data_IF_060290191334
#
_entry.id   IF_060290191334
#
_cell.length_a   1.000
_cell.length_b   1.000
_cell.length_c   1.000
_cell.angle_alpha   90.00
_cell.angle_beta   90.00
_cell.angle_gamma   90.00
#
_symmetry.space_group_name_H-M   'P 1'
#
loop_
_entity.id
_entity.type
_entity.pdbx_description
1 polymer ?
#
# COMPACT_ATOMS: atom_id res chain seq x y z
N UNK A 1 -3.64 -1.77 -8.45
CA UNK A 1 -4.20 -2.02 -7.61
C UNK A 1 -4.35 -3.50 -7.24
N UNK A 2 -4.18 -4.49 -8.28
CA UNK A 2 -4.29 -5.93 -8.03
C UNK A 2 -3.47 -6.61 -7.46
N UNK A 3 -2.01 -5.77 -7.42
CA UNK A 3 -1.06 -6.68 -6.77
C UNK A 3 -0.93 -6.73 -5.74
N UNK A 4 -1.25 -5.52 -4.64
CA UNK A 4 -1.13 -5.50 -3.05
C UNK A 4 -2.18 -7.03 -2.66
N UNK A 5 -3.79 -6.69 -3.15
CA UNK A 5 -4.61 -7.74 -2.89
C UNK A 5 -4.48 -9.54 -3.49
N UNK A 6 -3.48 -9.31 -4.24
CA UNK A 6 -3.52 -10.54 -5.12
C UNK A 6 -2.16 -11.02 -4.12
N UNK A 7 -1.21 -10.48 -3.64
CA UNK A 7 -0.45 -10.97 -2.45
C UNK A 7 -0.64 -11.28 -1.32
N UNK A 8 -2.13 -10.48 -0.88
CA UNK A 8 -3.01 -10.72 0.41
C UNK A 8 -3.51 -12.71 0.02
N UNK A 9 -4.11 -12.67 -1.37
CA UNK A 9 -4.51 -14.09 -1.62
C UNK A 9 -3.53 -14.88 -1.26
N UNK A 10 -2.40 -15.08 -1.77
CA UNK A 10 -1.54 -15.84 -2.10
C UNK A 10 -0.76 -16.13 -0.89
N UNK A 11 -0.78 -15.16 0.09
CA UNK A 11 -0.03 -15.56 1.48
C UNK A 11 -1.08 -15.08 2.90
N UNK A 12 -1.35 -15.88 3.94
CA UNK A 12 -2.51 -15.36 4.46
C UNK A 12 -1.76 -14.39 6.04
N UNK A 13 -0.54 -14.39 5.70
CA UNK A 13 0.60 -13.22 6.25
C UNK A 13 0.27 -11.82 6.04
N UNK A 14 -0.44 -11.60 5.04
CA UNK A 14 -0.24 -10.47 3.90
C UNK A 14 -1.71 -9.86 4.00
N UNK A 15 -2.00 -8.64 4.18
CA UNK A 15 -3.38 -8.15 4.52
C UNK A 15 -3.19 -6.84 3.59
N UNK A 16 -4.08 -6.81 2.71
CA UNK A 16 -4.22 -5.56 2.23
C UNK A 16 -5.59 -5.09 1.86
N UNK A 17 -5.42 -3.58 2.65
CA UNK A 17 -7.04 -2.97 2.62
C UNK A 17 -6.75 -1.86 1.36
N UNK A 18 -7.69 -1.70 0.49
CA UNK A 18 -8.13 -0.25 -0.40
C UNK A 18 -8.33 0.49 0.74
N UNK A 19 -8.19 1.97 -0.08
CA UNK A 19 -8.78 3.14 1.22
C UNK A 19 -8.97 4.29 -0.32
N UNK A 20 -9.96 4.62 -0.14
CA UNK A 20 -10.61 6.02 -1.29
C UNK A 20 -10.34 7.20 -0.13
N UNK A 21 -9.33 7.95 -0.43
CA UNK A 21 -8.73 8.99 -0.02
C UNK A 21 -10.28 10.49 -0.13
N UNK A 22 -10.80 10.48 -1.16
CA UNK A 22 -12.38 11.16 -1.32
C UNK A 22 -13.18 10.54 0.15
N UNK A 23 -13.26 9.51 0.27
CA UNK A 23 -14.39 8.62 1.57
C UNK A 23 -13.57 9.33 3.20
N UNK A 24 -11.93 9.06 2.95
CA UNK A 24 -11.34 9.25 4.23
C UNK A 24 -10.52 10.13 4.23
N UNK A 25 -10.83 11.47 3.87
CA UNK A 25 -10.00 12.40 4.07
C UNK A 25 -9.03 12.63 5.11
N UNK A 26 -9.35 12.18 6.48
CA UNK A 26 -8.05 12.00 7.84
C UNK A 26 -7.22 11.14 7.30
N UNK A 27 -7.27 10.12 6.84
CA UNK A 27 -6.03 9.31 6.12
C UNK A 27 -5.34 10.02 5.43
N UNK A 28 -6.22 10.71 4.09
CA UNK A 28 -5.19 11.60 3.54
C UNK A 28 -4.25 12.39 4.58
N UNK A 29 -4.46 12.70 5.25
CA UNK A 29 -4.05 14.08 5.86
C UNK A 29 -2.67 12.91 6.59
N UNK A 30 -3.07 12.12 7.39
CA UNK A 30 -2.28 11.39 8.44
C UNK A 30 -0.59 10.71 7.56
N UNK A 31 -1.61 10.09 6.19
CA UNK A 31 0.03 9.61 5.37
C UNK A 31 -0.08 10.80 4.47
N UNK A 32 -0.18 12.27 4.45
CA UNK A 32 0.26 13.04 4.04
C UNK A 32 0.66 12.28 2.25
N UNK A 33 -1.06 12.26 1.38
CA UNK A 33 -1.07 11.55 0.08
C UNK A 33 -1.44 12.52 -0.59
N UNK A 34 0.04 13.12 -1.23
CA UNK A 34 -0.24 14.11 -2.27
C UNK A 34 -0.63 13.42 -3.42
N UNK A 35 -0.45 12.40 -3.97
CA UNK A 35 -0.71 11.78 -5.27
C UNK A 35 -1.18 10.30 -4.72
N UNK A 36 -2.00 9.93 -5.71
CA UNK A 36 -2.37 8.45 -6.01
C UNK A 36 -2.15 7.91 -7.30
N UNK A 37 -1.87 6.43 -7.35
CA UNK A 37 -2.25 5.81 -6.30
C UNK A 37 -0.51 5.80 -4.85
N UNK A 38 -1.13 5.98 -4.03
CA UNK A 38 0.44 5.68 -2.71
C UNK A 38 0.11 4.40 -2.06
N UNK A 39 0.54 3.51 -1.69
CA UNK A 39 0.93 2.75 -0.91
C UNK A 39 1.81 2.67 0.10
N UNK A 40 1.17 2.61 1.62
CA UNK A 40 1.14 2.10 2.43
C UNK A 40 1.85 0.79 3.48
N UNK A 41 2.84 0.54 3.36
CA UNK A 41 3.09 -0.84 4.70
C UNK A 41 3.93 -0.62 5.83
N UNK A 42 2.89 -1.43 6.25
CA UNK A 42 3.34 -0.90 8.01
C UNK A 42 3.44 0.16 8.55
N UNK A 43 2.82 0.93 8.18
CA UNK A 43 2.77 2.48 8.46
C UNK A 43 3.98 3.05 8.92
N UNK A 44 5.07 2.70 8.09
CA UNK A 44 6.50 2.78 8.18
C UNK A 44 6.95 3.32 6.19
N UNK A 45 7.02 2.10 5.81
CA UNK A 45 7.50 2.50 4.31
C UNK A 45 6.28 2.80 3.34
N UNK A 46 6.48 3.64 2.40
CA UNK A 46 5.61 4.10 1.62
C UNK A 46 6.59 3.97 0.00
N UNK A 47 5.33 3.65 -0.84
CA UNK A 47 5.62 3.64 -2.20
C UNK A 47 4.52 4.43 -3.22
N UNK A 48 4.93 5.29 -3.76
CA UNK A 48 4.41 6.45 -4.85
C UNK A 48 4.15 5.78 -6.12
N UNK A 49 2.84 6.00 -6.52
CA UNK A 49 2.97 5.74 -8.09
C UNK A 49 2.74 3.98 -7.99
N UNK A 50 2.33 3.36 -9.65
CA UNK A 50 1.94 2.67 -9.85
C UNK A 50 3.61 1.38 -9.75
N UNK A 51 4.02 1.11 -8.81
CA UNK A 51 5.36 0.90 -8.31
C UNK A 51 4.71 -1.26 -9.23
N UNK A 52 5.59 -1.98 -9.76
CA UNK A 52 5.89 -3.11 -9.95
C UNK A 52 5.83 -4.42 -8.86
N UNK A 53 5.75 -5.42 -9.17
CA UNK A 53 5.52 -6.14 -8.02
C UNK A 53 6.91 -6.77 -6.66
N UNK A 54 8.03 -6.40 -7.83
CA UNK A 54 9.35 -6.73 -7.09
C UNK A 54 9.31 -5.54 -5.93
N UNK A 55 9.15 -3.88 -6.14
CA UNK A 55 9.22 -2.96 -5.31
C UNK A 55 8.54 -3.44 -4.14
N UNK A 56 7.14 -4.02 -4.05
CA UNK A 56 6.53 -4.58 -2.73
C UNK A 56 7.32 -5.40 -2.16
N UNK A 57 7.74 -6.48 -2.96
CA UNK A 57 8.76 -7.86 -2.52
C UNK A 57 10.01 -6.99 -1.59
N UNK A 58 10.85 -6.17 -2.13
CA UNK A 58 11.78 -5.67 -1.40
C UNK A 58 11.52 -4.89 -0.32
N UNK A 59 10.58 -4.18 -0.12
CA UNK A 59 9.55 -3.61 1.16
C UNK A 59 9.45 -4.61 2.00
N UNK A 60 8.66 -5.93 1.94
CA UNK A 60 8.40 -6.58 3.08
C UNK A 60 9.22 -7.33 3.36
N UNK A 61 10.90 -7.79 2.14
CA UNK A 61 11.47 -8.32 2.22
C UNK A 61 12.62 -7.60 3.76
N UNK A 62 12.51 -6.41 4.07
CA UNK A 62 12.75 -5.62 4.81
C UNK A 62 12.10 -5.44 6.14
N UNK A 63 11.29 -6.33 6.33
CA UNK A 63 9.96 -5.99 7.84
C UNK A 63 10.67 -7.01 8.52
#
# INVERSE_FOLDING_TARGET
>A
MSTAHRLALESPHVRADMVDTGTFPQLAVKYDVSSVPKIVINEKHELLGAQPIEEFLKVIEKL
#
